data_IF_826501636963
#
_entry.id   IF_826501636963
#
_cell.length_a   1.000
_cell.length_b   1.000
_cell.length_c   1.000
_cell.angle_alpha   90.00
_cell.angle_beta   90.00
_cell.angle_gamma   90.00
#
_symmetry.space_group_name_H-M   'P 1'
#
loop_
_entity.id
_entity.type
_entity.pdbx_description
1 polymer ?
#
# COMPACT_ATOMS: atom_id res chain seq x y z
N UNK A 1 6.29 11.00 11.45
CA UNK A 1 5.51 9.71 10.70
C UNK A 1 5.26 9.34 9.89
N UNK A 2 5.76 8.15 9.03
CA UNK A 2 6.14 7.96 7.67
C UNK A 2 4.83 7.11 7.15
N UNK A 3 4.20 7.59 6.34
CA UNK A 3 3.32 7.37 5.02
C UNK A 3 3.57 6.19 4.16
N UNK A 4 3.45 4.67 4.17
CA UNK A 4 3.16 3.35 3.11
C UNK A 4 1.83 3.68 2.40
N UNK A 5 2.01 3.86 0.76
CA UNK A 5 0.98 3.16 0.18
C UNK A 5 1.28 1.72 -0.41
N UNK A 6 0.39 0.80 -0.15
CA UNK A 6 0.25 -0.45 -0.17
C UNK A 6 -0.62 -0.77 -1.44
N UNK A 7 -0.58 -1.68 -2.46
CA UNK A 7 -1.28 -1.82 -3.36
C UNK A 7 -1.34 -3.15 -3.99
N UNK A 8 -2.39 -3.98 -2.87
CA UNK A 8 -2.23 -5.82 -2.88
C UNK A 8 -3.98 -5.76 -2.55
N UNK A 9 -4.43 -6.70 -3.69
CA UNK A 9 -5.59 -7.25 -3.82
C UNK A 9 -5.98 -8.45 -3.04
N UNK A 10 -5.07 -9.16 -2.47
CA UNK A 10 -4.78 -10.05 -1.10
C UNK A 10 -5.10 -9.80 0.06
N UNK A 11 -6.06 -10.07 0.55
CA UNK A 11 -6.64 -9.61 2.36
C UNK A 11 -5.26 -9.80 3.09
N UNK A 12 -5.42 -10.91 3.12
CA UNK A 12 -4.05 -11.99 3.90
C UNK A 12 -2.65 -11.70 3.75
N UNK A 13 -2.32 -10.63 2.46
CA UNK A 13 -1.37 -10.17 2.22
C UNK A 13 -0.84 -8.24 3.13
N UNK A 14 -2.46 -8.30 2.66
CA UNK A 14 -2.45 -6.63 3.56
C UNK A 14 -2.17 -7.09 4.81
N UNK A 15 -2.91 -8.05 5.62
CA UNK A 15 -2.90 -8.07 6.91
C UNK A 15 -1.48 -8.46 7.66
N UNK A 16 -0.69 -8.93 6.75
CA UNK A 16 0.79 -9.71 7.28
C UNK A 16 1.40 -8.16 7.22
N UNK A 17 1.19 -7.72 6.16
CA UNK A 17 2.49 -5.99 6.03
C UNK A 17 2.10 -5.61 7.47
N UNK A 18 0.48 -5.00 7.47
CA UNK A 18 0.28 -4.23 8.34
C UNK A 18 0.77 -4.83 9.76
N UNK A 19 0.86 -6.23 10.23
CA UNK A 19 1.07 -6.86 11.15
C UNK A 19 2.92 -6.77 11.53
N UNK A 20 3.01 -6.57 10.59
CA UNK A 20 4.94 -6.21 10.32
C UNK A 20 5.24 -5.13 10.59
N UNK A 21 4.70 -4.02 10.06
CA UNK A 21 4.66 -3.11 10.46
C UNK A 21 4.34 -2.59 11.84
N UNK A 22 3.27 -2.75 12.30
CA UNK A 22 2.95 -2.36 13.90
C UNK A 22 4.14 -3.14 14.68
N UNK A 23 5.24 -3.97 14.29
CA UNK A 23 6.07 -4.20 15.03
C UNK A 23 7.35 -4.30 15.32
N UNK A 24 7.43 -2.84 14.74
CA UNK A 24 8.33 -1.98 14.50
C UNK A 24 8.71 -0.62 15.55
N UNK A 25 9.61 -0.33 15.74
CA UNK A 25 9.89 1.04 16.98
C UNK A 25 8.94 2.16 16.59
N UNK A 26 8.83 2.47 15.02
CA UNK A 26 7.60 3.49 14.40
C UNK A 26 6.95 3.06 13.52
N UNK A 27 5.98 2.84 13.57
CA UNK A 27 4.89 2.01 12.72
C UNK A 27 4.43 3.10 11.73
N UNK A 28 4.85 3.01 10.32
CA UNK A 28 4.46 4.06 9.09
C UNK A 28 2.82 3.87 9.56
N UNK A 29 2.01 5.11 8.69
CA UNK A 29 0.74 5.03 8.39
C UNK A 29 0.48 3.87 7.28
N UNK A 30 -0.11 3.39 7.19
CA UNK A 30 -0.75 2.55 5.61
C UNK A 30 -1.70 2.57 4.87
N UNK A 31 -1.90 3.78 3.74
CA UNK A 31 -3.00 3.28 3.12
C UNK A 31 -3.03 2.05 2.22
N UNK A 32 -3.76 1.74 1.93
CA UNK A 32 -4.14 0.09 1.25
C UNK A 32 -5.19 0.34 0.12
N UNK A 33 -4.33 0.22 -1.34
CA UNK A 33 -5.28 -0.22 -2.86
C UNK A 33 -5.42 -1.70 -3.00
N UNK A 34 -6.93 -2.31 -3.42
CA UNK A 34 -6.82 -3.24 -3.78
C UNK A 34 -6.50 -3.47 -5.37
N UNK A 35 -6.97 -2.35 -5.84
CA UNK A 35 -6.00 -2.56 -7.38
C UNK A 35 -5.15 -1.38 -7.58
N UNK A 36 -4.90 -1.05 -9.06
CA UNK A 36 -3.54 -0.20 -8.91
C UNK A 36 -4.72 0.94 -10.01
N UNK A 37 -5.76 0.46 -10.18
CA UNK A 37 -6.85 1.46 -10.43
C UNK A 37 -7.48 2.79 -9.65
N UNK A 38 -7.69 1.77 -8.62
CA UNK A 38 -7.54 2.58 -7.73
C UNK A 38 -6.68 3.13 -6.95
N UNK A 39 -5.66 2.70 -6.80
CA UNK A 39 -4.41 3.61 -6.35
C UNK A 39 -4.30 4.92 -7.44
N UNK A 40 -4.73 4.87 -8.65
CA UNK A 40 -4.46 5.66 -9.96
C UNK A 40 -5.36 6.84 -9.46
N UNK A 41 -6.43 6.26 -9.03
CA UNK A 41 -7.73 7.06 -8.80
C UNK A 41 -7.91 8.03 -7.72
N UNK A 42 -6.69 7.48 -6.76
CA UNK A 42 -6.70 8.19 -5.68
C UNK A 42 -6.32 9.36 -5.69
N UNK A 43 -7.14 10.32 -4.49
CA UNK A 43 -6.26 11.79 -4.41
C UNK A 43 -4.51 12.23 -4.76
N UNK A 44 -4.06 12.57 -5.29
CA UNK A 44 -2.93 12.52 -5.72
C UNK A 44 -1.97 12.93 -4.38
N UNK A 45 -2.84 13.37 -3.13
CA UNK A 45 -1.61 14.17 -2.47
C UNK A 45 -1.55 12.69 -1.21
N UNK A 46 -2.10 11.63 -1.78
CA UNK A 46 -2.17 9.86 -1.50
C UNK A 46 -0.87 9.65 -1.41
N UNK A 47 -0.42 9.73 -3.01
CA UNK A 47 0.60 9.12 -3.69
C UNK A 47 2.06 9.81 -3.76
N UNK A 48 1.54 11.45 -3.94
CA UNK A 48 3.13 12.75 -3.86
C UNK A 48 3.23 12.61 -2.51
N UNK A 49 2.67 12.33 -1.26
CA UNK A 49 3.02 12.35 -0.07
C UNK A 49 4.04 11.16 0.84
N UNK A 50 3.42 10.37 0.08
CA UNK A 50 4.07 8.63 0.47
C UNK A 50 5.79 8.75 0.61
N UNK A 51 6.05 8.54 1.51
CA UNK A 51 7.46 7.85 1.66
C UNK A 51 8.23 6.45 1.11
N UNK A 52 7.31 5.80 0.54
CA UNK A 52 6.89 4.64 -0.01
C UNK A 52 5.88 4.11 -0.62
N UNK A 53 6.03 3.06 -1.86
CA UNK A 53 5.04 2.90 -2.18
C UNK A 53 5.39 1.43 -2.54
N UNK A 54 4.71 0.36 -2.15
CA UNK A 54 4.77 -0.81 -2.09
C UNK A 54 3.24 -1.56 -2.94
N UNK A 55 3.88 -2.35 -4.52
CA UNK A 55 2.60 -2.40 -5.02
C UNK A 55 3.33 -4.15 -5.39
N UNK A 56 1.60 -4.95 -5.29
CA UNK A 56 1.87 -6.10 -5.67
C UNK A 56 2.16 -6.03 -7.63
N UNK A 57 3.06 -7.24 -7.90
CA UNK A 57 3.46 -7.53 -9.03
C UNK A 57 1.86 -8.10 -9.97
N UNK A 58 1.33 -8.82 -9.35
CA UNK A 58 0.21 -9.93 -9.39
C UNK A 58 -0.85 -9.68 -9.66
N UNK A 59 -1.55 -7.81 -9.58
CA UNK A 59 -2.47 -7.33 -9.39
C UNK A 59 -3.10 -8.03 -10.41
N UNK A 60 -4.66 -7.81 -10.49
CA UNK A 60 -5.65 -8.08 -11.40
C UNK A 60 -5.78 -6.87 -12.21
N UNK A 61 -5.70 -7.13 -13.94
CA UNK A 61 -5.42 -6.47 -15.31
C UNK A 61 -4.26 -5.43 -14.67
N UNK A 62 -3.38 -5.87 -14.19
CA UNK A 62 -2.01 -5.91 -14.52
C UNK A 62 -0.94 -6.36 -14.50
N UNK A 63 0.16 -6.17 -15.91
CA UNK A 63 1.51 -6.55 -15.55
C UNK A 63 2.12 -5.78 -14.57
N UNK A 64 2.81 -6.20 -13.36
CA UNK A 64 3.86 -5.58 -12.90
C UNK A 64 4.87 -5.08 -13.54
#
# INVERSE_FOLDING_TARGET
MSLVVLVEDNPVDVDLVQLAFARSQDPPTIVVFESAEAALAAPSAELETADAIAIDLALPGMSG
#
